data_IF_663928576839
#
_entry.id   IF_663928576839
#
_cell.length_a   1.000
_cell.length_b   1.000
_cell.length_c   1.000
_cell.angle_alpha   90.00
_cell.angle_beta   90.00
_cell.angle_gamma   90.00
#
_symmetry.space_group_name_H-M   'P 1'
#
loop_
_entity.id
_entity.type
_entity.pdbx_description
1 polymer ?
#
# COMPACT_ATOMS: atom_id res chain seq x y z
N UNK A 1 20.44 -31.47 6.40
CA UNK A 1 22.10 -30.68 6.60
C UNK A 1 22.01 -29.21 5.39
N UNK A 2 21.92 -28.91 5.11
CA UNK A 2 22.81 -28.10 4.07
C UNK A 2 24.28 -28.42 3.47
N UNK A 3 24.89 -29.32 4.12
CA UNK A 3 26.18 -29.97 3.61
C UNK A 3 26.17 -30.73 2.62
N UNK A 4 26.84 -31.58 1.70
CA UNK A 4 26.92 -32.55 1.44
C UNK A 4 27.52 -33.81 2.18
N UNK A 5 26.76 -34.60 2.47
CA UNK A 5 27.03 -35.65 3.33
C UNK A 5 28.42 -36.68 2.69
N UNK A 6 29.38 -37.17 3.46
CA UNK A 6 30.66 -37.48 3.34
C UNK A 6 30.27 -38.98 2.32
N UNK A 7 31.08 -39.34 0.68
CA UNK A 7 30.76 -40.01 -0.24
C UNK A 7 29.63 -40.38 -0.89
N UNK A 8 29.12 -39.04 -1.44
CA UNK A 8 28.06 -38.86 -2.02
C UNK A 8 28.14 -39.45 -3.10
N UNK A 9 27.17 -39.90 -3.95
CA UNK A 9 27.46 -40.72 -5.25
C UNK A 9 27.76 -39.42 -6.25
N UNK A 10 27.23 -38.62 -6.06
CA UNK A 10 27.38 -37.19 -6.89
C UNK A 10 28.41 -36.47 -6.27
N UNK A 11 28.88 -36.32 -5.57
CA UNK A 11 29.86 -35.47 -4.97
C UNK A 11 31.33 -35.08 -5.56
N UNK A 12 31.89 -34.07 -6.16
CA UNK A 12 32.89 -33.99 -6.56
C UNK A 12 33.85 -33.53 -5.87
N UNK A 13 35.16 -33.87 -5.79
CA UNK A 13 36.67 -33.41 -4.68
C UNK A 13 36.79 -31.83 -5.14
N UNK A 14 36.00 -30.98 -5.48
CA UNK A 14 36.86 -29.61 -5.39
C UNK A 14 35.09 -28.38 -4.84
N UNK A 15 35.37 -27.88 -4.12
CA UNK A 15 34.72 -26.75 -3.79
C UNK A 15 34.53 -25.70 -4.75
N UNK A 16 33.30 -25.96 -5.41
CA UNK A 16 33.19 -24.92 -6.39
C UNK A 16 32.58 -23.36 -5.87
N UNK A 17 31.86 -23.62 -4.70
CA UNK A 17 30.77 -22.44 -4.19
C UNK A 17 30.71 -22.67 -2.36
N UNK A 18 30.50 -21.28 -2.02
CA UNK A 18 30.33 -21.07 -0.38
C UNK A 18 28.66 -20.49 0.03
N UNK A 19 28.27 -21.45 0.77
CA UNK A 19 26.89 -21.10 1.35
C UNK A 19 27.17 -19.61 2.93
N UNK A 20 26.70 -18.49 2.37
CA UNK A 20 26.82 -17.76 3.82
C UNK A 20 25.84 -17.58 4.35
N UNK A 21 26.06 -17.50 5.87
CA UNK A 21 24.40 -17.34 6.47
C UNK A 21 24.79 -15.75 7.68
N UNK A 22 24.05 -14.92 7.33
CA UNK A 22 24.67 -13.75 8.27
C UNK A 22 23.02 -13.48 8.46
N UNK A 23 23.42 -13.16 10.31
CA UNK A 23 22.21 -13.15 11.15
C UNK A 23 22.31 -11.22 10.95
N UNK A 24 21.03 -10.68 10.78
CA UNK A 24 20.72 -8.89 10.73
C UNK A 24 20.42 -9.15 12.37
N UNK A 25 20.55 -7.41 12.61
CA UNK A 25 19.97 -7.19 13.89
C UNK A 25 18.47 -7.27 14.08
N UNK A 26 17.27 -7.18 12.83
CA UNK A 26 16.24 -7.48 13.12
C UNK A 26 15.56 -8.75 12.57
N UNK A 27 16.62 -9.94 13.07
CA UNK A 27 16.56 -11.04 13.29
C UNK A 27 15.95 -12.10 12.46
N UNK A 28 16.64 -11.29 11.29
CA UNK A 28 16.98 -12.26 9.79
C UNK A 28 17.96 -12.89 9.55
N UNK A 29 17.68 -14.13 8.37
CA UNK A 29 18.98 -14.91 8.58
C UNK A 29 18.87 -14.24 6.66
N UNK A 30 20.02 -13.77 6.02
CA UNK A 30 20.61 -13.28 4.72
C UNK A 30 21.06 -14.93 4.53
N UNK A 31 20.78 -15.46 3.44
CA UNK A 31 20.88 -16.39 2.90
C UNK A 31 22.07 -15.95 1.65
N UNK A 32 23.22 -16.48 0.73
CA UNK A 32 23.90 -16.20 0.01
C UNK A 32 25.03 -17.28 -1.01
N UNK A 33 24.68 -17.67 -1.63
CA UNK A 33 25.38 -18.92 -2.41
C UNK A 33 26.71 -17.89 -3.09
N UNK A 34 27.98 -18.30 -3.30
CA UNK A 34 29.38 -17.49 -3.92
C UNK A 34 30.13 -18.28 -4.99
N UNK A 35 30.15 -18.27 -5.60
CA UNK A 35 30.83 -19.29 -6.89
C UNK A 35 32.77 -18.81 -6.28
N UNK A 36 33.54 -19.78 -6.32
CA UNK A 36 35.17 -19.40 -6.34
C UNK A 36 35.49 -19.75 -7.81
N UNK A 37 36.27 -18.54 -7.64
CA UNK A 37 37.01 -18.17 -9.06
C UNK A 37 38.35 -18.60 -9.21
N UNK A 38 39.35 -19.19 -10.25
CA UNK A 38 40.29 -19.64 -9.76
C UNK A 38 41.33 -18.92 -9.89
N UNK A 39 41.13 -17.33 -10.76
CA UNK A 39 42.83 -16.77 -11.27
C UNK A 39 42.77 -15.88 -9.73
N UNK A 40 42.38 -15.91 -8.90
CA UNK A 40 42.48 -14.38 -7.65
C UNK A 40 41.97 -14.88 -6.47
N UNK A 41 41.01 -15.89 -6.29
CA UNK A 41 40.47 -16.64 -5.09
C UNK A 41 39.60 -15.27 -4.44
N UNK A 42 38.94 -14.70 -5.33
CA UNK A 42 38.32 -13.33 -4.76
C UNK A 42 36.91 -14.14 -4.58
N UNK A 43 36.12 -13.99 -3.86
CA UNK A 43 34.96 -14.15 -3.65
C UNK A 43 33.79 -13.10 -4.78
N UNK A 44 33.44 -13.75 -5.66
CA UNK A 44 32.77 -12.83 -6.51
C UNK A 44 31.05 -12.78 -6.25
N UNK A 45 30.17 -11.82 -5.88
CA UNK A 45 28.82 -11.93 -5.97
C UNK A 45 28.86 -12.67 -7.08
N UNK A 46 27.63 -14.02 -7.41
CA UNK A 46 27.30 -14.17 -8.77
C UNK A 46 26.28 -13.37 -9.24
N UNK A 47 26.29 -12.23 -9.77
CA UNK A 47 25.44 -10.85 -10.12
C UNK A 47 25.04 -11.51 -11.39
N UNK A 48 23.53 -11.37 -12.02
CA UNK A 48 22.88 -11.99 -12.59
C UNK A 48 22.40 -11.45 -14.42
N UNK A 49 23.69 -10.37 -14.26
CA UNK A 49 23.80 -9.50 -15.82
C UNK A 49 24.90 -9.61 -16.73
N UNK A 50 26.37 -10.10 -16.51
CA UNK A 50 27.33 -9.47 -17.01
C UNK A 50 28.20 -10.84 -17.93
N UNK A 51 28.22 -12.05 -17.79
CA UNK A 51 28.76 -13.39 -17.85
C UNK A 51 28.13 -14.28 -17.95
N UNK A 52 28.12 -15.10 -19.19
CA UNK A 52 26.73 -15.95 -19.58
C UNK A 52 27.93 -17.14 -19.00
N UNK A 53 28.29 -17.48 -17.82
CA UNK A 53 28.79 -18.75 -17.24
C UNK A 53 28.80 -18.85 -15.96
N UNK A 54 28.72 -17.59 -15.21
CA UNK A 54 28.30 -17.67 -14.31
C UNK A 54 26.92 -17.75 -13.86
N UNK A 55 26.43 -19.08 -12.97
CA UNK A 55 24.74 -19.22 -12.87
C UNK A 55 24.63 -18.54 -11.45
N UNK A 56 24.06 -17.68 -11.33
CA UNK A 56 23.48 -17.24 -10.20
C UNK A 56 22.72 -18.25 -9.23
N UNK A 57 23.50 -18.65 -8.02
CA UNK A 57 22.84 -19.21 -7.01
C UNK A 57 21.68 -18.44 -6.44
N UNK A 58 20.71 -19.04 -5.48
CA UNK A 58 18.97 -18.22 -5.26
C UNK A 58 20.04 -17.06 -3.92
N UNK A 59 19.60 -15.76 -3.82
CA UNK A 59 19.72 -15.20 -3.25
C UNK A 59 18.37 -15.02 -2.28
N UNK A 60 18.11 -15.25 -0.66
CA UNK A 60 17.08 -15.33 -0.07
C UNK A 60 17.03 -14.88 1.35
N UNK A 61 16.15 -13.60 1.82
CA UNK A 61 16.18 -13.73 3.39
C UNK A 61 15.35 -14.81 3.72
N UNK A 62 15.72 -15.23 5.07
CA UNK A 62 14.58 -16.11 5.86
C UNK A 62 14.42 -15.48 7.35
N UNK A 63 12.98 -15.64 7.56
CA UNK A 63 12.60 -15.43 9.01
C UNK A 63 12.04 -16.89 9.56
N UNK A 64 12.72 -16.75 10.81
CA UNK A 64 12.10 -17.92 11.54
C UNK A 64 10.58 -17.11 11.88
N UNK A 65 9.53 -18.54 11.83
CA UNK A 65 8.06 -18.14 11.71
C UNK A 65 7.88 -18.99 13.11
N UNK A 66 8.21 -20.27 13.38
CA UNK A 66 7.67 -21.66 14.29
C UNK A 66 8.44 -22.12 14.34
N UNK A 67 8.70 -22.92 15.32
CA UNK A 67 9.11 -23.98 15.57
C UNK A 67 8.59 -25.63 16.58
N UNK A 68 8.30 -26.61 15.38
CA UNK A 68 7.68 -27.72 16.26
C UNK A 68 8.44 -28.60 16.84
N UNK A 69 7.75 -29.20 18.04
CA UNK A 69 8.68 -30.34 18.55
C UNK A 69 8.56 -31.32 17.48
N UNK A 70 7.52 -31.83 16.55
CA UNK A 70 8.13 -33.25 15.78
C UNK A 70 8.11 -32.59 13.98
N UNK A 71 8.03 -33.64 13.63
CA UNK A 71 8.36 -33.39 12.17
C UNK A 71 6.79 -33.32 11.15
N UNK A 72 6.81 -31.83 11.00
CA UNK A 72 5.81 -31.24 10.77
C UNK A 72 4.33 -30.91 11.37
N UNK A 73 4.33 -31.89 12.19
CA UNK A 73 3.80 -31.45 14.05
C UNK A 73 3.65 -31.64 14.76
N UNK A 74 3.22 -31.59 16.13
CA UNK A 74 3.34 -31.54 17.86
C UNK A 74 2.92 -29.94 18.34
N UNK A 75 3.50 -30.24 19.14
CA UNK A 75 3.57 -28.98 19.92
C UNK A 75 4.70 -27.59 19.65
N UNK A 76 4.02 -26.59 20.01
CA UNK A 76 4.98 -25.41 19.51
C UNK A 76 6.00 -24.98 20.59
N UNK A 77 7.51 -25.11 20.06
CA UNK A 77 8.61 -24.43 20.95
C UNK A 77 9.13 -23.38 21.19
N UNK A 78 8.77 -23.08 19.66
CA UNK A 78 9.53 -21.32 19.62
C UNK A 78 8.02 -20.82 18.72
N UNK A 79 7.57 -19.65 18.87
CA UNK A 79 6.87 -18.47 18.15
C UNK A 79 7.29 -17.22 17.99
N UNK A 80 7.75 -16.35 16.91
CA UNK A 80 8.09 -15.71 16.84
C UNK A 80 7.34 -14.72 16.66
N UNK A 81 7.41 -13.54 17.86
CA UNK A 81 6.99 -12.56 18.13
C UNK A 81 6.30 -11.16 17.18
N UNK A 82 7.68 -11.09 16.46
CA UNK A 82 7.98 -10.20 15.71
C UNK A 82 7.21 -10.43 14.19
N UNK A 83 6.91 -11.74 14.00
CA UNK A 83 6.55 -12.46 12.68
C UNK A 83 5.09 -11.60 12.32
N UNK A 84 4.97 -10.55 11.60
CA UNK A 84 3.89 -10.36 10.84
C UNK A 84 3.60 -11.21 8.94
N UNK A 85 2.90 -12.08 9.39
CA UNK A 85 1.58 -12.60 8.19
C UNK A 85 1.59 -11.77 6.89
N UNK A 86 2.44 -11.82 5.85
CA UNK A 86 1.92 -10.60 4.63
C UNK A 86 0.47 -10.57 4.47
N UNK A 87 0.01 -12.12 4.62
CA UNK A 87 -1.48 -11.90 4.43
C UNK A 87 -2.31 -11.16 5.35
N UNK A 88 -1.73 -10.51 6.59
CA UNK A 88 -2.33 -10.07 7.64
C UNK A 88 -2.13 -8.60 7.38
N UNK A 89 -0.69 -7.96 7.14
CA UNK A 89 -0.59 -6.62 6.26
C UNK A 89 -1.48 -6.40 5.12
N UNK A 90 -1.61 -7.33 4.26
CA UNK A 90 -2.35 -6.85 3.04
C UNK A 90 -3.99 -7.17 3.87
N UNK A 91 -4.30 -7.43 4.35
CA UNK A 91 -5.97 -7.69 5.08
C UNK A 91 -5.81 -6.19 5.70
N UNK A 92 -5.14 -5.74 6.75
CA UNK A 92 -5.11 -4.38 7.05
C UNK A 92 -4.90 -2.83 6.31
N UNK A 93 -4.07 -3.21 5.22
CA UNK A 93 -4.33 -2.14 4.08
C UNK A 93 -5.32 -2.33 3.82
N UNK A 94 -5.99 -3.38 3.37
CA UNK A 94 -7.72 -3.41 2.81
C UNK A 94 -8.50 -2.84 3.48
N UNK A 95 -8.56 -3.24 4.98
CA UNK A 95 -9.19 -2.51 6.03
C UNK A 95 -9.02 -1.42 5.87
N UNK A 96 -8.17 -0.65 6.21
CA UNK A 96 -8.02 0.89 6.56
C UNK A 96 -8.69 1.62 5.11
N UNK A 97 -8.44 0.85 3.31
CA UNK A 97 -9.07 1.78 2.40
C UNK A 97 -10.50 1.16 2.70
N UNK A 98 -11.47 0.28 3.21
CA UNK A 98 -12.32 0.21 3.06
C UNK A 98 -13.59 1.28 3.82
N UNK A 99 -12.61 1.85 4.80
CA UNK A 99 -13.72 2.90 6.06
C UNK A 99 -13.52 4.45 5.53
N UNK A 100 -12.79 4.61 3.89
CA UNK A 100 -13.34 5.57 3.29
C UNK A 100 -14.89 5.82 3.16
N UNK A 101 -15.22 4.82 2.66
CA UNK A 101 -16.83 4.76 2.35
C UNK A 101 -17.66 5.29 3.68
N UNK A 102 -17.33 4.87 4.84
CA UNK A 102 -18.06 5.04 6.11
C UNK A 102 -17.85 6.21 6.33
N UNK A 103 -16.48 6.94 6.56
CA UNK A 103 -16.05 8.13 6.70
C UNK A 103 -16.47 9.27 5.79
N UNK A 104 -16.97 9.21 4.74
CA UNK A 104 -17.57 10.58 3.47
C UNK A 104 -19.11 10.07 4.32
N UNK A 105 -19.74 8.97 4.67
CA UNK A 105 -21.18 8.99 5.24
C UNK A 105 -21.25 9.87 6.50
N UNK A 106 -20.13 9.70 7.55
CA UNK A 106 -20.25 10.09 8.37
C UNK A 106 -20.33 11.55 8.28
N UNK A 107 -19.07 12.10 7.82
CA UNK A 107 -18.56 13.69 6.94
C UNK A 107 -19.95 14.33 5.86
N UNK A 108 -21.03 13.33 5.59
CA UNK A 108 -21.92 13.71 5.15
C UNK A 108 -23.12 14.78 5.44
N UNK A 109 -23.42 13.40 7.10
CA UNK A 109 -24.01 13.69 7.81
C UNK A 109 -23.94 14.85 9.11
N UNK A 110 -22.51 14.40 9.28
CA UNK A 110 -22.33 15.85 10.41
C UNK A 110 -22.33 17.15 9.52
N UNK A 111 -22.38 17.25 8.52
CA UNK A 111 -22.38 18.87 7.63
C UNK A 111 -23.75 19.07 7.46
N UNK A 112 -25.20 18.08 7.42
CA UNK A 112 -26.19 18.17 7.15
C UNK A 112 -26.62 18.83 8.58
N UNK A 113 -26.10 17.97 10.25
CA UNK A 113 -26.48 18.72 11.66
C UNK A 113 -25.97 19.71 11.32
N UNK A 114 -24.68 19.96 11.24
CA UNK A 114 -24.47 21.65 11.14
C UNK A 114 -25.16 22.35 10.58
N UNK A 115 -25.34 22.39 9.48
CA UNK A 115 -26.63 23.01 8.82
C UNK A 115 -27.41 23.26 8.90
N UNK A 116 -28.25 22.42 10.17
CA UNK A 116 -29.45 22.13 10.76
C UNK A 116 -28.94 23.08 12.03
N UNK A 117 -28.23 23.17 12.64
CA UNK A 117 -27.66 23.62 13.86
C UNK A 117 -27.98 24.86 13.34
N UNK A 118 -26.90 25.59 12.14
CA UNK A 118 -27.10 27.00 11.65
C UNK A 118 -28.32 27.28 11.79
N UNK A 119 -29.32 26.55 10.85
CA UNK A 119 -30.84 27.00 10.70
C UNK A 119 -31.40 27.05 12.05
N UNK A 120 -31.52 26.22 13.08
CA UNK A 120 -32.20 25.97 13.97
C UNK A 120 -31.79 27.53 14.90
N UNK A 121 -30.72 28.09 15.04
CA UNK A 121 -30.57 28.99 15.65
C UNK A 121 -30.88 30.27 15.01
N UNK A 122 -32.03 30.59 15.64
CA UNK A 122 -32.28 31.62 14.76
C UNK A 122 -32.04 33.72 15.34
N UNK A 123 -31.19 33.44 14.71
CA UNK A 123 -30.83 35.29 14.97
C UNK A 123 -31.98 36.15 14.75
N UNK A 124 -32.34 36.88 15.63
CA UNK A 124 -33.44 37.88 15.30
C UNK A 124 -32.76 38.50 14.34
N UNK A 125 -33.02 39.24 13.01
CA UNK A 125 -32.74 39.68 12.23
C UNK A 125 -33.36 41.56 12.63
N UNK A 126 -32.24 41.95 12.83
CA UNK A 126 -32.88 43.50 13.19
C UNK A 126 -33.58 44.36 12.15
N UNK A 127 -33.50 43.99 10.85
CA UNK A 127 -33.65 45.09 9.89
C UNK A 127 -34.48 43.74 9.16
N UNK A 128 -35.91 43.40 9.20
CA UNK A 128 -37.09 42.72 8.94
C UNK A 128 -36.97 43.01 7.30
N UNK A 129 -36.71 43.15 6.18
CA UNK A 129 -36.43 43.18 5.02
C UNK A 129 -36.01 42.04 4.37
N UNK A 130 -36.90 40.43 4.49
CA UNK A 130 -36.61 39.69 3.68
C UNK A 130 -36.12 40.41 1.84
N UNK A 131 -35.02 40.33 1.95
CA UNK A 131 -34.40 40.46 0.50
C UNK A 131 -35.15 39.82 -0.54
N UNK A 132 -35.99 40.69 -1.08
CA UNK A 132 -37.08 39.29 -2.52
C UNK A 132 -36.00 38.95 -3.16
N UNK A 133 -35.50 38.07 -3.14
CA UNK A 133 -34.65 37.25 -4.03
C UNK A 133 -35.59 36.52 -5.46
N UNK A 134 -36.02 36.47 -5.28
CA UNK A 134 -37.75 36.28 -6.46
C UNK A 134 -38.27 37.86 -6.89
N UNK A 135 -37.25 38.55 -6.74
CA UNK A 135 -37.76 39.41 -8.00
C UNK A 135 -36.79 39.82 -9.46
N UNK A 136 -38.12 39.20 -10.52
CA UNK A 136 -38.05 39.16 -11.48
C UNK A 136 -37.12 40.38 -12.31
N UNK A 137 -35.63 39.63 -12.79
CA UNK A 137 -35.00 41.31 -13.56
C UNK A 137 -35.71 41.15 -14.59
N UNK A 138 -35.74 42.52 -14.69
CA UNK A 138 -36.98 43.02 -16.16
C UNK A 138 -36.12 44.04 -16.90
N UNK A 139 -34.66 43.82 -16.82
CA UNK A 139 -33.74 44.36 -17.59
C UNK A 139 -33.14 42.99 -18.60
N UNK A 140 -32.94 43.14 -19.94
CA UNK A 140 -32.78 42.19 -21.03
C UNK A 140 -31.63 42.10 -20.70
N UNK A 141 -30.45 42.80 -20.55
CA UNK A 141 -29.12 42.44 -20.66
C UNK A 141 -28.54 41.79 -19.42
N UNK A 142 -29.36 42.53 -18.00
CA UNK A 142 -29.29 40.85 -17.10
C UNK A 142 -29.90 39.66 -17.07
N UNK A 143 -31.02 39.43 -17.56
CA UNK A 143 -31.11 38.26 -18.10
C UNK A 143 -30.66 37.56 -18.92
N UNK A 144 -29.76 38.51 -19.98
CA UNK A 144 -28.67 37.49 -20.83
C UNK A 144 -27.37 37.28 -19.97
N UNK A 145 -26.81 38.14 -18.73
CA UNK A 145 -26.14 37.67 -18.16
C UNK A 145 -26.47 36.79 -17.52
N UNK A 146 -27.23 36.42 -16.81
CA UNK A 146 -28.02 35.31 -16.36
C UNK A 146 -27.88 33.92 -16.63
N UNK A 147 -28.33 34.14 -17.67
CA UNK A 147 -27.96 32.98 -18.84
C UNK A 147 -26.70 32.35 -19.31
N UNK A 148 -25.61 33.58 -19.44
CA UNK A 148 -23.75 32.74 -19.34
C UNK A 148 -23.97 32.41 -18.06
N UNK A 149 -23.86 33.40 -17.39
CA UNK A 149 -23.61 32.79 -15.74
C UNK A 149 -24.22 30.93 -15.36
N UNK A 150 -25.40 31.12 -15.68
CA UNK A 150 -25.97 29.56 -15.21
C UNK A 150 -25.18 28.41 -16.53
N UNK A 151 -25.26 28.75 -17.75
CA UNK A 151 -24.87 28.36 -18.89
C UNK A 151 -22.70 27.77 -18.57
N UNK A 152 -22.20 28.36 -17.99
CA UNK A 152 -21.26 27.97 -17.41
C UNK A 152 -20.61 27.50 -15.98
N UNK A 153 -21.53 27.95 -15.04
CA UNK A 153 -21.84 27.12 -13.51
C UNK A 153 -22.23 25.21 -14.52
N UNK A 154 -23.41 24.85 -15.38
CA UNK A 154 -23.15 23.60 -16.05
C UNK A 154 -22.54 23.23 -16.09
N UNK A 155 -21.42 23.93 -17.46
CA UNK A 155 -20.32 22.97 -18.05
C UNK A 155 -19.20 23.10 -16.77
N UNK A 156 -18.92 23.84 -15.69
CA UNK A 156 -18.48 23.48 -14.61
C UNK A 156 -18.98 22.22 -14.01
N UNK A 157 -20.37 22.24 -13.47
CA UNK A 157 -20.89 20.91 -12.88
C UNK A 157 -20.51 19.32 -13.90
N UNK A 158 -20.45 19.88 -15.15
CA UNK A 158 -20.63 18.94 -16.13
C UNK A 158 -18.86 18.02 -15.97
N UNK A 159 -18.24 19.05 -16.03
CA UNK A 159 -16.32 18.50 -15.97
C UNK A 159 -16.25 17.98 -15.05
N UNK A 160 -16.59 18.93 -13.76
CA UNK A 160 -16.19 17.53 -12.25
C UNK A 160 -16.84 16.46 -11.89
N UNK A 161 -18.06 16.35 -12.54
CA UNK A 161 -19.23 14.98 -12.57
C UNK A 161 -18.10 13.89 -13.47
N UNK A 162 -17.52 14.61 -14.70
CA UNK A 162 -16.43 13.52 -15.34
C UNK A 162 -15.18 12.99 -14.87
N UNK A 163 -15.58 13.86 -13.87
CA UNK A 163 -13.67 14.20 -13.28
C UNK A 163 -13.99 12.86 -12.04
N UNK A 164 -14.96 12.87 -11.15
CA UNK A 164 -15.23 11.56 -10.32
C UNK A 164 -15.41 10.32 -10.58
N UNK A 165 -16.11 10.17 -11.88
CA UNK A 165 -16.31 8.94 -12.37
C UNK A 165 -15.18 8.25 -13.56
N UNK A 166 -13.91 8.87 -13.27
CA UNK A 166 -12.45 8.42 -13.87
C UNK A 166 -11.41 8.27 -12.87
N UNK A 167 -11.94 8.89 -11.56
CA UNK A 167 -11.49 8.35 -10.20
C UNK A 167 -11.94 7.13 -9.65
N UNK A 168 -13.10 6.86 -10.11
CA UNK A 168 -13.53 5.41 -9.60
C UNK A 168 -12.76 3.76 -10.43
#
# INVERSE_FOLDING_TARGET
TFATPDHHPRSQPFIDHVFSFSLTPDHKIWFRNFQIVDESLQLQEIDLYFNRKNVSGPRMVLELIRIFEGSFEGAVLYDNPDYVSPNIVRRQLKKTGADKYVQRKIVEQGRKERLEAIKAVQLPDPVGEIFDTSRPILDPDAKQVKKLIERKRKRIKKKKRLGDKKAE
#
